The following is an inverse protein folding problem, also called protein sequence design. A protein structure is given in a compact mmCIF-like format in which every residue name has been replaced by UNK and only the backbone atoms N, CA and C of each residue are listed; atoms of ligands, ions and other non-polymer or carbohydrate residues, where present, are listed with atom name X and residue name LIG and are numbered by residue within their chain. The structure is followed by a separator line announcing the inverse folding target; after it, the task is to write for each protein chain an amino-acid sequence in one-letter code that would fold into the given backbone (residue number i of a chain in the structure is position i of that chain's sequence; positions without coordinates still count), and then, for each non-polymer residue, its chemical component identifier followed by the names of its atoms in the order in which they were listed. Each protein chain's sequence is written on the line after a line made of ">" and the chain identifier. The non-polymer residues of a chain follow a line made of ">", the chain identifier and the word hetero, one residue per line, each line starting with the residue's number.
data_IF_365566394039
#
_entry.id   IF_365566394039
#
_cell.length_a   1.000
_cell.length_b   1.000
_cell.length_c   1.000
_cell.angle_alpha   90.00
_cell.angle_beta   90.00
_cell.angle_gamma   90.00
#
_symmetry.space_group_name_H-M   'P 1'
#
loop_
_entity.id
_entity.type
_entity.pdbx_description
1 polymer ?
#
# COMPACT_ATOMS: atom_id res chain seq x y z
N UNK A 1 -20.55 -19.03 -18.19
CA UNK A 1 -20.10 -17.70 -17.52
C UNK A 1 -18.74 -18.08 -16.79
N UNK A 2 -17.60 -17.26 -16.74
CA UNK A 2 -16.47 -17.24 -16.47
C UNK A 2 -16.57 -17.95 -15.35
N UNK A 3 -15.93 -19.25 -15.26
CA UNK A 3 -15.75 -19.41 -14.11
C UNK A 3 -14.36 -19.41 -13.23
N UNK A 4 -14.64 -19.16 -11.87
CA UNK A 4 -13.48 -18.98 -11.13
C UNK A 4 -11.94 -19.55 -11.55
N UNK A 5 -11.82 -20.67 -11.62
CA UNK A 5 -10.84 -21.79 -11.98
C UNK A 5 -10.47 -20.56 -13.34
N UNK A 6 -11.44 -20.49 -14.55
CA UNK A 6 -10.76 -20.07 -15.86
C UNK A 6 -10.49 -18.26 -15.19
N UNK A 7 -10.73 -17.61 -14.61
CA UNK A 7 -10.20 -15.92 -13.72
C UNK A 7 -9.09 -16.46 -13.14
N UNK A 8 -8.65 -17.41 -12.10
CA UNK A 8 -7.61 -17.60 -11.46
C UNK A 8 -6.45 -18.39 -12.76
N UNK A 9 -6.59 -19.33 -14.03
CA UNK A 9 -5.78 -19.42 -14.86
C UNK A 9 -5.45 -18.25 -15.71
N UNK A 10 -6.49 -17.25 -15.88
CA UNK A 10 -6.10 -16.15 -16.84
C UNK A 10 -4.74 -15.31 -16.19
N UNK A 11 -5.23 -15.19 -14.88
CA UNK A 11 -4.43 -14.35 -13.97
C UNK A 11 -3.25 -14.88 -13.96
N UNK A 12 -3.26 -15.76 -13.62
CA UNK A 12 -1.54 -16.34 -13.04
C UNK A 12 -1.11 -16.80 -14.45
N UNK A 13 -1.84 -17.10 -15.74
CA UNK A 13 -0.97 -17.36 -16.76
C UNK A 13 -0.31 -16.08 -16.80
N UNK A 14 -1.00 -14.85 -17.08
CA UNK A 14 -0.11 -13.55 -17.33
C UNK A 14 0.73 -12.93 -16.36
N UNK A 15 0.36 -13.53 -15.16
CA UNK A 15 1.44 -13.25 -14.21
C UNK A 15 3.08 -14.13 -14.19
N UNK A 16 2.50 -14.88 -15.07
CA UNK A 16 3.84 -16.39 -15.56
C UNK A 16 4.43 -15.18 -16.55
N UNK A 17 3.84 -14.66 -17.69
CA UNK A 17 4.65 -14.12 -18.68
C UNK A 17 5.45 -12.83 -18.26
N UNK A 18 4.57 -11.91 -17.54
CA UNK A 18 5.26 -11.20 -16.91
C UNK A 18 6.17 -11.18 -15.97
N UNK A 19 6.49 -12.48 -15.16
CA UNK A 19 7.55 -12.93 -14.40
C UNK A 19 7.24 -12.82 -12.85
N UNK A 20 6.38 -12.71 -12.29
CA UNK A 20 5.69 -12.56 -10.88
C UNK A 20 4.88 -13.69 -10.30
N UNK A 21 5.33 -13.84 -9.38
CA UNK A 21 4.05 -14.80 -8.29
C UNK A 21 3.14 -13.70 -7.85
N UNK A 22 2.01 -13.63 -7.85
CA UNK A 22 0.43 -12.57 -7.49
C UNK A 22 -0.11 -13.62 -6.26
N UNK A 23 0.11 -12.85 -5.24
CA UNK A 23 -1.31 -12.84 -3.87
C UNK A 23 -2.76 -11.90 -4.42
N UNK A 24 -3.31 -12.08 -4.69
CA UNK A 24 -4.77 -11.70 -4.99
C UNK A 24 -5.95 -11.57 -4.03
N UNK A 25 -6.58 -10.93 -3.29
CA UNK A 25 -7.89 -10.78 -3.33
C UNK A 25 -8.90 -9.66 -4.01
N UNK A 26 -9.73 -9.95 -4.06
CA UNK A 26 -10.71 -8.73 -4.34
C UNK A 26 -12.26 -9.06 -3.98
N UNK A 27 -13.24 -8.29 -3.54
CA UNK A 27 -13.99 -8.38 -2.61
C UNK A 27 -15.08 -6.98 -2.95
N UNK A 28 -16.53 -7.44 -3.20
CA UNK A 28 -17.57 -6.83 -3.70
C UNK A 28 -17.80 -6.49 -2.24
N UNK A 29 -18.23 -4.92 -2.31
CA UNK A 29 -18.27 -4.31 -0.60
C UNK A 29 -19.22 -4.38 -0.06
N UNK A 30 -20.63 -4.44 -0.84
CA UNK A 30 -21.89 -4.68 -0.98
C UNK A 30 -22.38 -5.86 -1.15
N UNK A 31 -21.92 -7.06 -1.07
CA UNK A 31 -22.50 -8.16 -1.26
C UNK A 31 -21.15 -9.30 -0.80
N UNK A 32 -21.62 -10.86 -0.33
CA UNK A 32 -20.68 -11.61 0.14
C UNK A 32 -19.69 -12.34 -1.32
N UNK A 33 -19.37 -11.85 -2.02
CA UNK A 33 -18.86 -11.82 -3.56
C UNK A 33 -17.53 -11.38 -3.40
N UNK A 34 -16.79 -12.66 -3.81
CA UNK A 34 -15.06 -12.34 -3.56
C UNK A 34 -13.89 -12.98 -4.41
N UNK A 35 -13.03 -13.17 -4.53
CA UNK A 35 -12.31 -14.08 -5.24
C UNK A 35 -10.92 -14.12 -5.19
N UNK A 36 -10.11 -14.99 -4.61
CA UNK A 36 -8.68 -14.78 -4.39
C UNK A 36 -7.83 -15.75 -5.31
N UNK A 37 -6.11 -15.68 -5.09
CA UNK A 37 -5.12 -16.38 -5.36
C UNK A 37 -4.41 -16.50 -4.09
N UNK A 38 -4.20 -16.88 -3.77
CA UNK A 38 -3.23 -16.94 -1.95
C UNK A 38 -3.41 -16.30 -2.00
N UNK A 39 -4.54 -15.86 -1.07
CA UNK A 39 -5.19 -14.72 -0.67
C UNK A 39 -4.67 -14.32 0.98
N UNK A 40 -4.72 -15.50 1.88
CA UNK A 40 -4.12 -15.60 2.67
C UNK A 40 -2.90 -15.64 3.17
N UNK A 41 -2.16 -15.87 2.24
CA UNK A 41 -0.83 -16.23 2.38
C UNK A 41 0.05 -14.72 2.69
N UNK A 42 1.05 -14.90 3.95
CA UNK A 42 1.83 -13.04 4.57
C UNK A 42 2.46 -12.90 3.13
N UNK A 43 1.92 -11.52 2.98
CA UNK A 43 3.19 -10.42 1.94
C UNK A 43 3.75 -9.44 2.94
N UNK A 44 4.94 -8.90 2.24
CA UNK A 44 5.10 -7.86 2.81
C UNK A 44 4.62 -6.76 2.28
N UNK A 45 4.77 -5.55 2.83
CA UNK A 45 3.19 -4.16 2.15
C UNK A 45 4.16 -3.50 1.56
N UNK A 46 5.40 -3.01 1.80
CA UNK A 46 6.50 -2.31 1.04
C UNK A 46 5.20 -0.64 1.82
N UNK A 47 5.15 0.29 0.97
CA UNK A 47 4.65 1.33 1.33
C UNK A 47 2.93 1.35 1.71
N UNK A 48 2.46 -0.15 1.05
CA UNK A 48 0.80 -0.17 1.49
C UNK A 48 0.59 0.04 3.26
N UNK A 49 1.76 -0.39 3.94
CA UNK A 49 1.79 0.02 5.40
C UNK A 49 0.87 1.28 5.97
N UNK A 50 1.12 2.23 5.19
CA UNK A 50 0.59 3.81 5.30
C UNK A 50 -0.66 4.16 5.37
N UNK A 51 -1.67 2.93 4.93
CA UNK A 51 -2.94 2.78 4.66
C UNK A 51 -3.58 2.57 6.34
N UNK A 52 -2.96 1.51 7.54
CA UNK A 52 -3.66 1.45 8.99
C UNK A 52 -2.62 2.33 9.70
N UNK A 53 -1.75 3.57 9.08
CA UNK A 53 -1.19 4.76 9.74
C UNK A 53 -2.11 5.53 8.95
N UNK A 54 -2.57 6.03 8.36
CA UNK A 54 -3.60 6.81 8.36
C UNK A 54 -4.75 6.71 8.67
N UNK A 55 -5.59 5.38 8.75
CA UNK A 55 -6.38 4.85 9.91
C UNK A 55 -6.38 5.34 11.30
N UNK A 56 -4.95 5.10 11.94
CA UNK A 56 -4.79 5.57 13.13
C UNK A 56 -4.84 6.69 13.25
N UNK A 57 -4.14 7.67 12.80
CA UNK A 57 -4.21 9.20 12.60
C UNK A 57 -5.69 9.87 12.65
N UNK A 58 -6.42 9.52 11.61
CA UNK A 58 -7.76 9.88 11.34
C UNK A 58 -8.94 9.48 12.26
N UNK A 59 -8.32 8.25 13.49
CA UNK A 59 -9.06 7.40 14.56
C UNK A 59 -8.81 8.95 15.72
N UNK A 60 -7.50 8.94 15.96
CA UNK A 60 -7.24 9.72 16.73
C UNK A 60 -7.28 11.25 16.97
N UNK A 61 -7.82 11.72 15.47
CA UNK A 61 -8.50 13.24 15.19
C UNK A 61 -9.66 13.29 15.40
N UNK A 62 -10.49 12.01 15.13
CA UNK A 62 -12.01 12.02 15.61
C UNK A 62 -11.96 11.54 17.03
N UNK A 63 -11.24 11.52 17.72
CA UNK A 63 -11.64 10.64 19.25
C UNK A 63 -11.08 12.48 19.84
N UNK A 64 -10.63 13.27 19.31
CA UNK A 64 -10.10 14.54 19.88
C UNK A 64 -8.08 14.24 20.65
N UNK A 65 -7.83 13.35 20.46
CA UNK A 65 -6.28 12.50 20.87
C UNK A 65 -5.28 14.14 20.15
N UNK A 66 -5.84 14.42 18.86
CA UNK A 66 -5.30 15.31 17.73
C UNK A 66 -5.51 16.51 17.53
N UNK A 67 -5.39 17.21 16.81
CA UNK A 67 -5.89 18.27 15.72
C UNK A 67 -5.05 18.09 14.45
N UNK A 68 -6.02 17.94 13.20
CA UNK A 68 -4.99 17.63 12.06
C UNK A 68 -4.66 18.95 11.41
N UNK A 69 -5.27 19.86 11.34
CA UNK A 69 -5.33 20.88 11.25
C UNK A 69 -3.51 21.98 12.24
N UNK A 70 -3.02 20.99 12.79
CA UNK A 70 -1.95 21.51 13.88
C UNK A 70 -0.84 21.24 12.64
N UNK A 71 -0.02 22.26 13.25
CA UNK A 71 0.96 22.36 12.14
C UNK A 71 2.25 22.18 13.23
N UNK A 72 3.14 21.55 11.86
CA UNK A 72 4.42 21.29 11.91
C UNK A 72 5.30 21.86 11.54
N UNK A 73 6.69 22.34 11.52
CA UNK A 73 7.55 22.67 10.82
C UNK A 73 8.54 21.50 10.82
N UNK A 74 9.18 20.84 9.32
CA UNK A 74 10.07 19.82 9.32
C UNK A 74 11.32 20.78 8.46
N UNK A 75 12.05 20.58 9.55
CA UNK A 75 13.49 21.28 9.08
C UNK A 75 14.17 20.28 7.35
N UNK A 76 14.56 20.71 6.49
CA UNK A 76 15.79 20.35 6.11
C UNK A 76 16.22 18.96 6.31
N UNK A 77 16.61 17.85 5.57
CA UNK A 77 17.77 17.10 6.30
C UNK A 77 17.09 15.88 7.23
N UNK A 78 15.56 15.56 7.29
CA UNK A 78 15.35 14.73 7.95
C UNK A 78 15.98 12.98 7.85
N UNK A 79 16.29 12.48 8.92
CA UNK A 79 17.32 10.98 8.18
C UNK A 79 16.95 10.07 7.26
N UNK A 80 15.63 9.96 7.06
CA UNK A 80 14.66 9.33 6.58
C UNK A 80 14.55 9.94 5.18
N UNK A 81 15.88 8.65 4.35
CA UNK A 81 16.10 9.12 2.65
C UNK A 81 14.63 8.84 1.87
N UNK A 82 14.25 9.29 1.03
CA UNK A 82 13.15 9.19 -0.32
C UNK A 82 13.62 10.17 -1.34
N UNK A 83 13.69 9.31 -2.36
CA UNK A 83 14.39 10.43 -3.80
C UNK A 83 13.12 11.57 -4.53
N UNK A 84 12.09 11.76 -3.67
CA UNK A 84 10.95 12.44 -3.64
C UNK A 84 10.33 13.15 -2.26
N UNK A 85 9.56 14.27 -2.69
CA UNK A 85 8.82 15.08 -1.38
C UNK A 85 10.10 15.51 -0.25
N UNK A 86 9.43 15.83 0.92
CA UNK A 86 10.08 16.13 2.45
C UNK A 86 11.55 15.84 2.01
N UNK A 87 12.43 14.79 2.22
CA UNK A 87 13.32 14.41 1.75
C UNK A 87 14.47 15.15 1.16
N UNK A 88 13.93 15.76 0.34
CA UNK A 88 14.65 16.31 -1.31
C UNK A 88 14.44 17.62 -1.05
N UNK A 89 13.90 18.23 0.07
CA UNK A 89 13.63 19.43 0.34
C UNK A 89 14.88 20.44 1.06
N UNK A 90 15.64 21.77 0.71
CA UNK A 90 16.56 22.16 0.90
C UNK A 90 16.24 23.18 2.29
N UNK A 91 14.89 23.49 2.57
CA UNK A 91 14.18 24.80 3.46
C UNK A 91 13.19 24.25 4.29
N UNK A 92 12.85 24.64 5.22
CA UNK A 92 11.87 24.71 6.51
C UNK A 92 10.42 24.71 6.04
N UNK A 93 9.99 23.53 6.17
CA UNK A 93 8.65 23.63 5.47
C UNK A 93 7.51 23.31 6.45
N UNK A 94 6.33 24.53 6.72
CA UNK A 94 5.48 23.88 7.81
C UNK A 94 3.97 23.96 7.33
N UNK A 95 3.47 22.11 7.73
CA UNK A 95 2.43 21.50 7.02
C UNK A 95 1.76 20.93 8.08
N UNK A 96 0.36 21.28 7.72
CA UNK A 96 -0.38 19.90 9.08
C UNK A 96 -0.62 18.78 8.68
N UNK A 97 -0.79 18.10 10.21
CA UNK A 97 -0.91 16.58 10.19
C UNK A 97 -1.78 15.94 8.87
N UNK A 98 -2.69 17.11 8.73
CA UNK A 98 -3.65 16.78 6.98
C UNK A 98 -3.22 16.32 6.24
N UNK A 99 -2.00 17.69 6.00
CA UNK A 99 -1.35 17.79 4.58
C UNK A 99 -0.17 17.05 4.57
N UNK A 100 0.66 16.35 5.99
CA UNK A 100 1.85 15.13 5.50
C UNK A 100 1.41 14.02 5.29
N UNK A 101 -0.28 13.73 5.57
CA UNK A 101 -1.34 12.81 5.27
C UNK A 101 -1.70 12.74 3.84
N UNK A 102 -1.77 13.35 3.24
CA UNK A 102 -1.91 13.47 2.21
C UNK A 102 -0.62 13.71 1.24
N UNK A 103 0.53 13.93 1.60
CA UNK A 103 2.17 13.37 1.32
C UNK A 103 2.19 11.88 1.15
N UNK A 104 1.95 11.64 2.47
CA UNK A 104 2.28 10.05 2.71
C UNK A 104 1.84 8.97 1.68
N UNK A 105 0.25 9.46 1.59
CA UNK A 105 -0.99 8.87 0.89
C UNK A 105 -0.58 8.62 -1.03
N UNK A 106 -0.67 10.36 -1.07
CA UNK A 106 -0.70 10.83 -2.34
C UNK A 106 0.46 10.80 -3.20
N UNK A 107 1.39 10.77 -2.51
CA UNK A 107 3.01 10.56 -3.65
C UNK A 107 4.15 9.13 -2.66
N UNK A 108 3.29 8.91 -1.76
CA UNK A 108 4.18 7.97 -0.52
C UNK A 108 5.45 8.58 0.22
N UNK A 109 5.48 9.82 0.57
CA UNK A 109 6.38 10.03 0.95
C UNK A 109 6.83 9.62 2.17
N UNK A 110 8.48 9.26 2.45
CA UNK A 110 8.64 8.67 3.87
C UNK A 110 8.62 9.66 4.49
N UNK A 111 9.47 10.89 4.53
CA UNK A 111 9.26 11.53 5.79
C UNK A 111 8.52 11.93 6.56
N UNK A 112 6.70 12.41 5.37
CA UNK A 112 5.87 12.42 6.20
C UNK A 112 5.22 11.20 7.23
N UNK A 113 5.68 9.81 6.53
CA UNK A 113 5.16 8.81 6.97
C UNK A 113 5.72 8.40 8.18
N UNK A 114 7.07 9.02 8.56
CA UNK A 114 7.50 8.61 9.63
C UNK A 114 7.27 10.01 10.69
N UNK A 115 7.04 10.83 10.47
CA UNK A 115 6.79 11.65 11.62
C UNK A 115 5.45 11.70 12.14
N UNK A 116 4.39 11.04 10.69
CA UNK A 116 3.11 10.51 11.10
C UNK A 116 3.10 8.96 12.87
N UNK A 117 3.59 8.22 11.69
CA UNK A 117 4.00 7.40 12.37
C UNK A 117 4.74 7.72 13.52
N UNK A 118 5.39 8.23 14.30
CA UNK A 118 5.68 9.12 15.36
C UNK A 118 5.24 9.82 16.17
N UNK A 119 3.87 10.35 15.88
CA UNK A 119 3.25 11.14 16.23
C UNK A 119 2.04 10.33 17.06
N UNK A 120 1.39 9.36 15.94
CA UNK A 120 0.15 8.08 16.33
C UNK A 120 1.22 7.11 17.27
N UNK A 121 1.90 6.70 16.91
CA UNK A 121 2.91 5.43 17.45
C UNK A 121 2.51 4.21 17.09
N UNK A 122 3.53 3.67 16.82
CA UNK A 122 3.62 1.94 16.50
C UNK A 122 2.63 1.28 17.10
N UNK A 123 2.16 1.33 18.81
CA UNK A 123 1.91 0.66 19.47
C UNK A 123 -0.17 1.12 19.55
N UNK A 124 -0.71 2.10 19.12
CA UNK A 124 -0.75 2.48 18.99
C UNK A 124 -1.99 2.22 17.28
N UNK A 125 -1.15 1.65 16.05
CA UNK A 125 -1.58 1.61 15.27
C UNK A 125 -1.69 -0.14 14.90
N UNK A 126 -0.81 -1.17 16.12
CA UNK A 126 -0.88 -2.08 16.22
C UNK A 126 -1.99 -2.74 17.14
N UNK A 127 -2.71 -1.78 18.03
CA UNK A 127 -3.73 -2.02 18.60
C UNK A 127 -4.88 -2.07 18.10
N UNK A 128 -4.98 -1.08 16.88
CA UNK A 128 -5.79 -0.88 15.75
C UNK A 128 -5.99 -1.64 14.78
N UNK A 129 -4.73 -2.25 14.46
CA UNK A 129 -4.79 -3.56 13.83
C UNK A 129 -5.59 -4.85 14.61
N UNK A 130 -5.23 -4.63 15.61
CA UNK A 130 -5.91 -5.87 16.02
C UNK A 130 -7.60 -5.87 16.75
N UNK A 131 -7.69 -4.43 16.76
CA UNK A 131 -9.24 -4.53 17.60
C UNK A 131 -9.97 -4.56 16.09
N UNK A 132 -9.42 -3.91 14.65
CA UNK A 132 -10.17 -4.51 13.48
C UNK A 132 -9.59 -5.71 13.15
N UNK A 133 -9.36 -6.68 13.94
CA UNK A 133 -9.37 -8.35 13.82
C UNK A 133 -8.51 -8.54 12.39
N UNK A 134 -7.45 -7.56 12.37
CA UNK A 134 -6.51 -8.03 11.05
C UNK A 134 -5.27 -8.54 11.90
N UNK A 135 -5.09 -9.99 12.43
CA UNK A 135 -3.82 -10.67 12.99
C UNK A 135 -2.70 -11.06 12.32
N UNK A 136 -3.05 -11.16 10.76
CA UNK A 136 -1.73 -11.10 9.97
C UNK A 136 -1.14 -9.71 9.03
N UNK A 137 -1.64 -8.34 9.51
CA UNK A 137 -1.20 -7.32 9.15
C UNK A 137 -0.62 -6.62 10.82
N UNK A 138 0.62 -6.10 10.39
CA UNK A 138 1.42 -5.61 10.98
C UNK A 138 2.62 -4.56 10.92
N UNK A 139 2.33 -3.80 11.31
CA UNK A 139 3.57 -2.47 11.34
C UNK A 139 4.64 -2.20 12.23
N UNK A 140 5.82 -3.07 12.44
CA UNK A 140 6.75 -2.82 13.37
C UNK A 140 7.80 -2.29 13.20
N UNK A 141 8.06 -1.47 11.67
CA UNK A 141 9.17 -0.37 11.36
C UNK A 141 8.46 0.59 10.14
N UNK A 142 8.91 2.02 10.98
CA UNK A 142 8.78 2.63 10.19
C UNK A 142 9.89 3.27 8.48
N UNK A 143 9.74 4.17 7.62
CA UNK A 143 10.47 4.03 6.17
C UNK A 143 12.22 3.92 6.98
N UNK A 144 12.42 5.10 7.93
CA UNK A 144 14.10 4.91 8.55
C UNK A 144 14.57 3.76 8.49
N UNK A 145 13.40 3.15 9.36
CA UNK A 145 13.75 1.24 9.78
C UNK A 145 13.98 0.14 8.64
N UNK A 146 13.05 0.77 7.81
CA UNK A 146 13.18 -0.77 6.47
C UNK A 146 14.30 0.01 6.00
N UNK A 147 14.99 1.32 5.75
CA UNK A 147 15.84 1.27 4.82
C UNK A 147 17.17 0.95 5.36
N UNK A 148 17.45 1.46 6.78
CA UNK A 148 18.20 0.70 8.02
C UNK A 148 18.46 -0.54 7.23
N UNK A 149 17.56 -1.60 8.06
CA UNK A 149 17.61 -3.09 7.59
C UNK A 149 18.06 -3.24 6.18
N UNK A 150 18.00 -2.84 5.06
CA UNK A 150 18.33 -3.02 3.73
C UNK A 150 19.55 -2.67 4.00
N UNK A 151 20.09 -1.75 4.42
CA UNK A 151 21.40 -1.10 3.87
C UNK A 151 22.73 -1.61 5.25
N UNK A 152 22.23 -2.27 6.35
CA UNK A 152 22.49 -3.13 7.02
C UNK A 152 23.22 -4.93 6.67
N UNK A 153 22.07 -5.48 5.88
CA UNK A 153 21.67 -6.35 4.90
C UNK A 153 22.51 -6.64 4.34
N UNK A 154 23.11 -5.37 3.34
CA UNK A 154 23.82 -5.46 2.14
C UNK A 154 25.59 -4.90 2.59
N UNK A 155 25.49 -4.30 3.92
CA UNK A 155 26.41 -3.95 4.19
C UNK A 155 27.00 -2.35 3.76
N UNK A 156 25.52 -1.59 3.60
CA UNK A 156 25.78 -0.23 2.53
C UNK A 156 25.29 0.51 3.03
N UNK A 157 25.37 1.96 3.24
CA UNK A 157 24.57 3.18 3.42
C UNK A 157 23.82 3.48 2.68
N UNK A 158 21.95 2.95 2.53
CA UNK A 158 21.31 2.76 1.41
C UNK A 158 20.32 4.06 1.99
N UNK A 159 20.08 4.93 0.66
CA UNK A 159 19.34 5.73 0.47
C UNK A 159 18.30 6.22 -0.34
N UNK A 160 18.00 4.70 -0.10
CA UNK A 160 16.24 4.49 -0.96
C UNK A 160 16.44 5.00 -2.80
N UNK A 161 17.82 4.40 -3.25
CA UNK A 161 18.10 4.23 -4.13
C UNK A 161 18.14 3.40 -5.42
N UNK A 162 16.70 3.08 -5.71
CA UNK A 162 16.63 1.60 -6.47
C UNK A 162 17.92 0.98 -7.98
N UNK A 163 18.57 2.56 -8.07
CA UNK A 163 19.79 2.44 -9.17
C UNK A 163 20.72 0.97 -7.98
N UNK A 164 20.90 1.58 -7.34
CA UNK A 164 22.08 0.80 -6.31
C UNK A 164 21.88 -1.02 -6.43
N UNK A 165 20.46 -1.22 -5.99
CA UNK A 165 19.71 -2.29 -5.63
C UNK A 165 19.34 -3.15 -7.05
N UNK A 166 19.02 -2.43 -8.30
CA UNK A 166 19.18 -2.67 -9.60
C UNK A 166 20.06 -3.81 -9.94
N UNK A 167 21.50 -3.16 -9.11
CA UNK A 167 22.85 -4.04 -9.87
C UNK A 167 23.06 -5.08 -8.90
N UNK A 168 22.40 -5.62 -7.49
CA UNK A 168 22.67 -6.76 -6.75
C UNK A 168 22.02 -7.70 -7.58
N UNK A 169 22.81 -9.22 -7.30
CA UNK A 169 22.59 -10.12 -7.40
C UNK A 169 20.89 -10.26 -6.62
N UNK A 170 20.31 -10.76 -7.20
CA UNK A 170 19.21 -11.97 -7.04
C UNK A 170 18.88 -12.58 -5.51
N UNK A 171 19.87 -13.10 -5.83
CA UNK A 171 20.12 -14.44 -4.23
C UNK A 171 20.38 -13.52 -2.68
N UNK A 172 21.03 -12.02 -3.11
CA UNK A 172 21.44 -11.22 -2.38
C UNK A 172 20.03 -10.34 -2.02
N UNK A 173 19.28 -9.76 -2.88
CA UNK A 173 18.06 -8.96 -2.23
C UNK A 173 16.74 -10.47 -2.05
N UNK A 174 16.91 -11.55 -2.35
CA UNK A 174 15.86 -11.98 -1.69
C UNK A 174 16.14 -12.85 0.07
N UNK A 175 16.93 -12.13 0.48
CA UNK A 175 17.71 -12.43 1.72
C UNK A 175 17.33 -10.93 2.73
N UNK A 176 17.45 -10.33 1.82
CA UNK A 176 16.86 -8.59 2.68
C UNK A 176 15.99 -8.74 3.90
N UNK A 177 15.93 -8.81 5.33
CA UNK A 177 14.91 -8.12 6.23
C UNK A 177 13.48 -8.15 5.32
N UNK A 178 14.27 -6.76 5.03
CA UNK A 178 12.82 -5.72 4.54
C UNK A 178 12.09 -6.69 2.78
N UNK A 179 12.26 -7.78 3.03
CA UNK A 179 11.57 -8.44 1.67
C UNK A 179 10.95 -10.13 2.51
N UNK A 180 11.02 -10.32 3.49
CA UNK A 180 10.87 -10.99 4.58
C UNK A 180 9.84 -11.08 5.50
N UNK A 181 8.36 -11.64 5.16
CA UNK A 181 7.31 -11.14 5.91
C UNK A 181 7.25 -10.86 7.31
N UNK A 182 7.64 -12.34 7.87
CA UNK A 182 7.99 -12.10 9.46
C UNK A 182 8.73 -11.21 9.80
N UNK A 183 10.06 -10.54 8.98
CA UNK A 183 10.56 -9.46 9.26
C UNK A 183 10.76 -8.53 9.73
N UNK A 184 9.40 -8.07 8.95
CA UNK A 184 9.06 -6.82 8.24
C UNK A 184 7.57 -5.85 8.34
N UNK A 185 7.27 -5.09 8.11
CA UNK A 185 5.81 -4.88 7.61
C UNK A 185 5.01 -5.81 6.48
N UNK A 186 4.23 -6.16 7.23
CA UNK A 186 3.13 -7.20 6.37
C UNK A 186 1.76 -7.39 6.21
N UNK A 187 1.01 -8.14 5.45
CA UNK A 187 -0.42 -8.13 5.57
C UNK A 187 -0.29 -9.61 4.56
N UNK A 188 -1.75 -10.04 4.46
CA UNK A 188 -2.44 -10.47 3.65
C UNK A 188 -3.23 -9.35 2.72
N UNK A 189 -3.46 -10.26 1.15
CA UNK A 189 -4.52 -9.82 0.39
C UNK A 189 -5.67 -9.40 0.76
N UNK A 190 -6.40 -10.43 1.64
CA UNK A 190 -7.24 -10.83 1.90
C UNK A 190 -7.54 -9.62 3.14
N UNK A 191 -6.31 -9.23 3.93
CA UNK A 191 -6.30 -8.63 5.42
C UNK A 191 -6.56 -6.98 4.54
N UNK A 192 -5.80 -6.77 3.64
CA UNK A 192 -5.54 -5.21 2.69
C UNK A 192 -7.03 -5.06 2.71
N UNK A 193 -7.86 -6.11 1.65
CA UNK A 193 -9.27 -5.99 1.17
C UNK A 193 -10.46 -5.63 2.41
N UNK A 194 -10.05 -6.47 3.37
CA UNK A 194 -11.23 -6.30 4.73
C UNK A 194 -10.93 -4.74 5.11
N UNK A 195 -9.81 -4.35 5.09
CA UNK A 195 -9.21 -2.99 6.05
C UNK A 195 -9.66 -1.85 5.07
N UNK A 196 -9.89 -1.94 3.58
CA UNK A 196 -10.70 -1.34 3.00
C UNK A 196 -11.93 -0.83 3.14
N UNK A 197 -12.51 -2.50 3.09
CA UNK A 197 -13.75 -2.40 3.50
C UNK A 197 -14.50 -2.17 4.59
N UNK A 198 -13.34 -2.25 5.84
CA UNK A 198 -14.00 -1.73 7.49
C UNK A 198 -13.93 0.14 6.92
N UNK A 199 -12.85 0.75 6.34
CA UNK A 199 -12.61 2.00 5.90
C UNK A 199 -14.21 2.24 4.57
N UNK A 200 -14.10 1.88 3.91
CA UNK A 200 -15.74 2.15 3.24
C UNK A 200 -16.91 1.82 3.65
N UNK A 201 -16.78 1.24 4.65
CA UNK A 201 -18.48 0.98 5.79
C UNK A 201 -18.35 2.03 7.05
N UNK A 202 -17.30 2.96 6.93
CA UNK A 202 -17.15 3.74 8.45
C UNK A 202 -17.32 2.98 9.27
N UNK A 203 -16.37 1.29 9.63
CA UNK A 203 -16.60 0.62 10.20
C UNK A 203 -14.93 0.57 10.91
N UNK A 204 -13.90 1.08 10.47
CA UNK A 204 -12.79 1.12 10.55
C UNK A 204 -12.17 2.21 11.64
N UNK A 205 -12.98 3.38 11.49
CA UNK A 205 -12.95 4.68 12.69
C UNK A 205 -14.60 5.50 12.53
N UNK A 206 -14.29 6.38 13.43
CA UNK A 206 -15.52 7.14 13.19
C UNK A 206 -15.78 7.82 11.60
N UNK A 207 -16.92 7.55 11.49
CA UNK A 207 -17.14 8.25 9.80
C UNK A 207 -16.48 9.34 9.23
N UNK A 208 -16.63 10.31 10.20
CA UNK A 208 -15.61 11.67 9.61
C UNK A 208 -13.94 11.71 9.67
N UNK A 209 -13.42 10.43 10.21
CA UNK A 209 -12.08 9.85 10.11
C UNK A 209 -11.62 9.18 9.09
N UNK A 210 -12.98 8.12 8.52
CA UNK A 210 -13.11 7.16 7.48
C UNK A 210 -13.19 7.95 6.25
N UNK A 211 -13.55 9.61 6.15
CA UNK A 211 -13.71 10.10 5.24
C UNK A 211 -12.28 10.78 4.86
N UNK A 212 -11.59 10.68 5.99
CA UNK A 212 -10.35 11.32 5.97
C UNK A 212 -9.24 10.33 4.90
N UNK A 213 -9.38 9.25 5.56
CA UNK A 213 -8.99 8.07 4.49
C UNK A 213 -9.46 7.84 3.48
N UNK A 214 -10.82 8.02 2.95
CA UNK A 214 -10.91 7.40 1.79
C UNK A 214 -10.28 8.78 0.84
N UNK A 215 -10.49 10.25 1.50
CA UNK A 215 -10.05 11.34 0.46
C UNK A 215 -8.65 10.99 0.68
N UNK A 216 -7.41 10.91 1.36
CA UNK A 216 -6.18 10.19 1.13
C UNK A 216 -6.02 9.92 0.03
N UNK A 217 -6.52 8.34 0.01
CA UNK A 217 -6.46 7.04 -0.85
C UNK A 217 -6.69 7.59 -2.19
N UNK A 218 -7.60 8.59 -2.32
CA UNK A 218 -8.56 9.29 -3.45
C UNK A 218 -7.22 9.86 -4.03
N UNK A 219 -6.56 10.93 -3.55
CA UNK A 219 -5.58 11.63 -3.99
C UNK A 219 -4.17 10.94 -4.13
N UNK A 220 -3.89 9.78 -4.36
CA UNK A 220 -2.68 8.89 -4.75
C UNK A 220 -2.34 9.28 -6.60
N UNK A 221 -1.75 9.81 -6.66
CA UNK A 221 -0.99 10.20 -8.28
C UNK A 221 -0.69 9.46 -9.19
N UNK A 222 -0.18 8.28 -8.42
CA UNK A 222 0.53 7.14 -9.63
C UNK A 222 -0.65 6.24 -10.54
N UNK A 223 -0.67 6.50 -11.75
CA UNK A 223 -1.78 5.80 -12.56
C UNK A 223 -1.21 4.14 -13.18
N UNK A 224 -0.28 4.08 -12.93
CA UNK A 224 0.71 3.12 -13.89
C UNK A 224 0.26 1.04 -13.27
N UNK A 225 -0.26 1.28 -12.01
CA UNK A 225 -1.29 0.13 -11.99
C UNK A 225 -2.98 -0.04 -11.89
N UNK A 226 -3.31 0.03 -10.57
CA UNK A 226 -4.51 -0.49 -10.46
C UNK A 226 -5.31 0.50 -11.27
N UNK A 227 -5.10 1.61 -11.56
CA UNK A 227 -5.79 2.31 -12.62
C UNK A 227 -5.73 1.84 -14.03
N UNK A 228 -4.26 1.29 -14.54
CA UNK A 228 -4.21 1.16 -15.92
C UNK A 228 -4.77 0.19 -16.29
N UNK A 229 -5.65 -0.50 -15.33
CA UNK A 229 -6.67 -1.35 -15.60
C UNK A 229 -8.03 -1.03 -15.92
N UNK A 230 -8.43 0.18 -15.59
CA UNK A 230 -9.96 0.82 -16.02
C UNK A 230 -9.86 1.97 -16.72
N UNK A 231 -10.22 1.93 -18.09
CA UNK A 231 -10.46 2.58 -18.68
C UNK A 231 -11.51 3.68 -19.01
N UNK A 232 -12.42 3.73 -18.10
CA UNK A 232 -13.86 4.35 -18.14
C UNK A 232 -13.52 5.63 -17.27
N UNK A 233 -13.51 7.11 -17.88
CA UNK A 233 -13.30 8.15 -16.97
C UNK A 233 -14.15 8.33 -15.90
N UNK A 234 -15.38 7.64 -15.78
CA UNK A 234 -15.96 7.69 -14.65
C UNK A 234 -15.53 6.77 -13.67
N UNK A 235 -15.18 5.95 -13.57
CA UNK A 235 -14.36 4.65 -12.33
C UNK A 235 -13.82 5.84 -11.75
N UNK A 236 -14.26 5.68 -10.73
CA UNK A 236 -13.03 6.03 -9.38
C UNK A 236 -11.95 5.01 -8.62
N UNK A 237 -10.79 5.39 -8.61
CA UNK A 237 -9.70 4.24 -8.05
C UNK A 237 -9.30 5.18 -7.34
N UNK A 238 -9.20 4.78 -5.48
CA UNK A 238 -8.95 5.14 -4.89
C UNK A 238 -7.50 4.32 -3.99
N UNK A 239 -6.97 4.59 -3.38
CA UNK A 239 -5.44 3.40 -3.39
C UNK A 239 -4.23 3.92 -2.89
N UNK A 240 -3.49 2.83 -2.44
CA UNK A 240 -1.66 2.90 -2.11
C UNK A 240 -1.49 1.95 -2.64
N UNK A 241 -0.15 2.32 -3.26
CA UNK A 241 0.81 1.52 -4.10
C UNK A 241 2.14 1.07 -2.87
N UNK A 242 2.65 0.05 -3.26
CA UNK A 242 3.76 -0.52 -2.48
C UNK A 242 5.19 -0.43 -3.58
N UNK A 243 6.23 -0.73 -3.09
CA UNK A 243 7.69 -0.43 -4.38
C UNK A 243 8.64 -0.82 -3.13
N UNK A 244 9.06 -2.00 -3.07
CA UNK A 244 9.86 -2.36 -2.66
C UNK A 244 11.23 -3.19 -3.82
N UNK A 245 12.58 -3.84 -3.68
CA UNK A 245 13.39 -4.49 -4.31
C UNK A 245 12.09 -5.74 -4.79
N UNK A 246 12.38 -6.03 -6.24
CA UNK A 246 11.05 -7.32 -6.60
C UNK A 246 9.37 -7.36 -6.40
N UNK A 247 9.47 -6.36 -5.52
CA UNK A 247 8.03 -6.17 -4.92
C UNK A 247 7.23 -5.29 -5.49
N UNK A 248 6.04 -5.40 -6.81
CA UNK A 248 5.45 -4.13 -6.42
C UNK A 248 3.85 -4.66 -5.84
N UNK A 249 3.00 -3.54 -5.47
CA UNK A 249 1.92 -3.84 -5.15
C UNK A 249 1.08 -2.60 -4.75
N UNK A 250 -0.33 -3.48 -5.08
CA UNK A 250 -1.45 -1.94 -5.19
C UNK A 250 -2.56 -2.43 -4.32
N UNK A 251 -3.17 -1.91 -3.13
CA UNK A 251 -4.48 -1.85 -2.83
C UNK A 251 -5.45 -1.01 -3.29
N UNK A 252 -6.73 -1.09 -3.45
CA UNK A 252 -7.59 -0.08 -3.90
C UNK A 252 -9.04 -0.40 -3.64
N UNK A 253 -9.88 0.78 -3.72
CA UNK A 253 -11.48 0.37 -4.05
C UNK A 253 -11.51 1.38 -5.29
N UNK A 254 -12.23 0.47 -6.03
CA UNK A 254 -12.98 0.28 -7.92
C UNK A 254 -14.67 0.92 -7.51
N UNK A 255 -14.79 1.95 -7.81
CA UNK A 255 -16.52 2.78 -7.50
C UNK A 255 -16.62 2.71 -8.78
N UNK A 256 -17.55 2.87 -8.93
CA UNK A 256 -18.49 2.52 -10.98
C UNK A 256 -19.88 3.39 -10.22
N UNK A 257 -20.10 4.29 -11.84
CA UNK A 257 -20.86 5.12 -11.08
C UNK A 257 -22.74 4.83 -10.78
N UNK A 258 -22.69 3.59 -11.48
CA UNK A 258 -24.01 2.18 -10.95
C UNK A 258 -23.69 2.18 -9.43
N UNK A 259 -22.90 2.37 -8.70
CA UNK A 259 -23.00 2.35 -7.34
C UNK A 259 -22.01 1.12 -6.80
N UNK A 260 -21.82 0.38 -7.66
CA UNK A 260 -20.58 -0.95 -7.64
C UNK A 260 -19.37 -0.36 -6.81
N UNK A 261 -19.37 -1.11 -5.83
CA UNK A 261 -18.21 -0.63 -5.11
C UNK A 261 -16.94 -2.29 -4.73
N UNK A 262 -15.76 -2.23 -5.00
CA UNK A 262 -14.77 -3.20 -4.85
C UNK A 262 -13.58 -3.15 -4.74
N UNK A 263 -13.06 -3.66 -3.22
CA UNK A 263 -12.00 -3.55 -2.63
C UNK A 263 -10.95 -4.56 -3.36
N UNK A 264 -10.13 -4.12 -4.14
CA UNK A 264 -9.14 -5.24 -4.94
C UNK A 264 -7.55 -5.12 -4.07
N UNK A 265 -6.79 -6.35 -3.70
CA UNK A 265 -5.40 -6.21 -2.89
C UNK A 265 -4.70 -7.00 -4.15
N UNK A 266 -3.76 -6.40 -4.74
CA UNK A 266 -2.71 -7.08 -5.67
C UNK A 266 -1.07 -6.89 -5.20
N UNK A 267 -0.94 -8.19 -5.01
CA UNK A 267 0.78 -8.33 -4.38
C UNK A 267 1.83 -8.99 -5.33
N UNK A 268 2.56 -8.36 -5.61
CA UNK A 268 3.50 -9.12 -6.73
C UNK A 268 5.08 -9.23 -6.33
N UNK A 269 6.05 -10.75 -6.13
CA UNK A 269 6.74 -10.70 -6.68
C UNK A 269 7.53 -11.16 -7.68
N UNK A 270 8.50 -10.23 -8.08
CA UNK A 270 9.18 -10.44 -9.30
C UNK A 270 10.10 -11.96 -9.02
N UNK A 271 9.93 -12.69 -10.36
CA UNK A 271 11.23 -13.85 -10.34
C UNK A 271 12.60 -13.71 -10.88
N UNK A 272 12.64 -12.58 -11.12
CA UNK A 272 14.26 -12.17 -11.20
C UNK A 272 14.48 -10.67 -10.66
N UNK A 273 15.90 -10.15 -11.04
CA UNK A 273 16.12 -8.72 -10.59
C UNK A 273 16.09 -7.53 -10.81
N UNK A 274 14.81 -7.92 -12.27
CA UNK A 274 14.91 -6.50 -13.47
C UNK A 274 14.53 -5.50 -12.48
N UNK A 275 14.79 -4.49 -12.27
CA UNK A 275 13.88 -3.45 -11.48
C UNK A 275 12.77 -2.66 -13.10
N UNK A 276 13.20 -2.33 -13.37
CA UNK A 276 12.27 -1.35 -14.51
C UNK A 276 11.53 -2.17 -15.58
N UNK A 277 10.49 -2.54 -15.22
CA UNK A 277 9.79 -3.62 -15.94
C UNK A 277 8.50 -3.34 -16.05
N UNK A 278 8.14 -2.06 -16.69
CA UNK A 278 6.65 -1.19 -16.69
C UNK A 278 5.55 -2.06 -16.76
N UNK A 279 5.29 -3.52 -17.85
CA UNK A 279 4.73 -4.88 -17.64
C UNK A 279 4.65 -5.37 -16.46
N UNK A 280 5.06 -5.22 -15.30
CA UNK A 280 4.94 -6.15 -14.15
C UNK A 280 3.97 -4.90 -13.21
N UNK A 281 3.85 -2.91 -13.29
CA UNK A 281 3.16 -2.10 -12.75
C UNK A 281 2.07 -2.55 -13.79
N UNK A 282 1.92 -2.58 -15.09
CA UNK A 282 0.73 -2.97 -15.48
C UNK A 282 -0.33 -4.13 -15.24
N UNK A 283 0.14 -5.15 -15.21
CA UNK A 283 -0.10 -6.44 -14.67
C UNK A 283 -1.34 -6.61 -13.28
N UNK A 284 -0.84 -5.13 -12.59
CA UNK A 284 -1.55 -5.14 -11.61
C UNK A 284 -3.15 -4.84 -11.59
N UNK A 285 -2.98 -3.73 -12.53
CA UNK A 285 -4.20 -3.28 -13.11
C UNK A 285 -5.07 -4.26 -13.76
N UNK A 286 -4.60 -5.05 -14.97
CA UNK A 286 -5.10 -6.20 -15.61
C UNK A 286 -5.34 -6.83 -14.92
N UNK A 287 -5.28 -7.73 -13.64
CA UNK A 287 -5.33 -8.45 -12.49
C UNK A 287 -6.63 -7.92 -12.11
N UNK A 288 -6.36 -6.63 -11.57
CA UNK A 288 -6.86 -5.71 -10.68
C UNK A 288 -8.79 -5.98 -11.38
N UNK A 289 -8.76 -5.61 -12.87
CA UNK A 289 -9.86 -5.69 -13.30
C UNK A 289 -10.17 -6.90 -13.86
N UNK A 290 -9.61 -7.67 -14.66
CA UNK A 290 -9.97 -9.68 -14.03
C UNK A 290 -11.07 -9.70 -13.19
N UNK A 291 -10.41 -9.82 -12.17
CA UNK A 291 -11.33 -9.54 -10.74
C UNK A 291 -12.66 -9.31 -10.34
N UNK A 292 -12.80 -7.80 -10.74
CA UNK A 292 -13.40 -7.02 -10.53
C UNK A 292 -14.77 -7.13 -11.78
N UNK A 293 -14.32 -7.22 -13.24
CA UNK A 293 -15.25 -7.92 -14.01
C UNK A 293 -15.93 -9.14 -13.69
N UNK A 294 -15.42 -10.04 -12.75
CA UNK A 294 -15.91 -11.58 -12.55
C UNK A 294 -16.90 -11.43 -11.63
N UNK A 295 -16.78 -10.60 -10.39
CA UNK A 295 -17.63 -9.78 -9.54
C UNK A 295 -18.66 -9.09 -9.84
N UNK A 296 -18.94 -8.41 -10.91
CA UNK A 296 -19.79 -7.53 -11.52
C UNK A 296 -20.86 -8.39 -11.92
N UNK A 297 -20.22 -9.74 -12.43
CA UNK A 297 -21.23 -10.06 -13.04
C UNK A 297 -22.67 -11.43 -12.44
#
# INVERSE_FOLDING_TARGET
>A
MVTESELVETITGRAAEVGVQVRLHAADLDSPRQVGIDADEPVVTASVFKVPVAVELARQAADGELDLAERITVPPGHPTASPYGLATFLHDVTMSWYDLAVLMIGISDNVATDLILGKVGKAAVAETLRRLGLPQTAVPHDCGDLLRTIGEDLGIDYQDDERILAVMPAEQLAKLRALTPEETCRTTAAESTRLLGLIWRDEAAPAAACADVRRWLELQVWPHRLRSGFADDDVTISGKTGTLPSLRNEIGVVEYPDGGRYAVGVFTRAVDARSRVPERDAFIGFAAAQAVDWLRR
#
